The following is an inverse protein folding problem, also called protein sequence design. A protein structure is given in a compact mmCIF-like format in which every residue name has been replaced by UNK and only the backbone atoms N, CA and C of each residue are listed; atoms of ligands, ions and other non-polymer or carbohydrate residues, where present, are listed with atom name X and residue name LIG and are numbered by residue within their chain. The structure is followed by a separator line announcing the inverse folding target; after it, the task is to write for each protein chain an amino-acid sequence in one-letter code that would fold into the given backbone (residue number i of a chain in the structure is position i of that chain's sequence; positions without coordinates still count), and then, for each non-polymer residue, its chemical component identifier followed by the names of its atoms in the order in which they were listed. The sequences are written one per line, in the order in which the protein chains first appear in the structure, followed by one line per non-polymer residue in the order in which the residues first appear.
data_IF_964391380519
#
_entry.id   IF_964391380519
#
_cell.length_a   1.000
_cell.length_b   1.000
_cell.length_c   1.000
_cell.angle_alpha   90.00
_cell.angle_beta   90.00
_cell.angle_gamma   90.00
#
_symmetry.space_group_name_H-M   'P 1'
#
loop_
_entity.id
_entity.type
_entity.pdbx_description
1 polymer ?
#
# COMPACT_ATOMS: atom_id res chain seq x y z
N UNK A 1 19.55 -41.06 4.11
CA UNK A 1 19.08 -40.38 3.31
C UNK A 1 18.49 -41.17 1.82
N UNK A 2 17.74 -42.12 1.08
CA UNK A 2 17.93 -42.87 0.17
C UNK A 2 18.30 -41.33 -1.14
N UNK A 3 19.63 -41.86 -1.82
CA UNK A 3 19.32 -41.24 -3.20
C UNK A 3 18.45 -40.56 -4.28
N UNK A 4 17.53 -41.24 -4.11
CA UNK A 4 16.11 -40.87 -4.75
C UNK A 4 15.42 -39.48 -4.17
N UNK A 5 15.49 -39.38 -2.35
CA UNK A 5 15.26 -38.37 -2.02
C UNK A 5 16.10 -37.17 -2.21
N UNK A 6 17.34 -37.17 -2.64
CA UNK A 6 18.12 -36.01 -2.72
C UNK A 6 18.20 -35.63 -4.03
N UNK A 7 17.81 -36.72 -4.91
CA UNK A 7 17.72 -36.05 -6.54
C UNK A 7 15.76 -35.64 -6.55
N UNK A 8 15.12 -36.10 -5.72
CA UNK A 8 13.78 -35.56 -5.80
C UNK A 8 14.19 -33.72 -5.06
N UNK A 9 14.59 -33.62 -4.00
CA UNK A 9 14.61 -32.47 -3.38
C UNK A 9 15.79 -31.10 -4.18
N UNK A 10 16.46 -31.67 -5.08
CA UNK A 10 17.28 -31.05 -6.39
C UNK A 10 16.23 -30.44 -7.46
N UNK A 11 15.57 -31.68 -7.80
CA UNK A 11 14.69 -30.95 -9.03
C UNK A 11 13.74 -30.26 -8.57
N UNK A 12 13.32 -30.15 -7.15
CA UNK A 12 12.32 -29.41 -6.51
C UNK A 12 12.64 -27.90 -6.54
N UNK A 13 14.11 -27.99 -6.04
CA UNK A 13 15.03 -27.09 -6.06
C UNK A 13 14.95 -26.13 -7.16
N UNK A 14 15.70 -26.79 -8.02
CA UNK A 14 15.71 -25.89 -9.50
C UNK A 14 14.18 -25.64 -9.80
N UNK A 15 13.35 -26.53 -10.02
CA UNK A 15 12.16 -25.58 -10.53
C UNK A 15 11.53 -24.41 -9.39
N UNK A 16 11.85 -24.83 -8.52
CA UNK A 16 11.38 -23.48 -7.55
C UNK A 16 12.36 -22.00 -8.06
N UNK A 17 13.64 -22.16 -8.17
CA UNK A 17 14.76 -21.19 -8.68
C UNK A 17 13.84 -21.16 -10.42
N UNK A 18 13.78 -21.72 -10.89
CA UNK A 18 13.19 -21.45 -12.22
C UNK A 18 11.72 -20.88 -12.40
N UNK A 19 11.22 -20.99 -11.25
CA UNK A 19 10.05 -20.58 -11.77
C UNK A 19 9.98 -18.87 -10.69
N UNK A 20 10.72 -18.62 -9.44
CA UNK A 20 10.82 -17.63 -8.93
C UNK A 20 12.32 -16.48 -9.84
N UNK A 21 13.06 -16.69 -10.66
CA UNK A 21 13.32 -16.62 -12.27
C UNK A 21 12.51 -15.72 -13.14
N UNK A 22 11.89 -16.61 -13.57
CA UNK A 22 10.79 -16.30 -14.74
C UNK A 22 9.67 -15.67 -13.85
N UNK A 23 9.36 -14.98 -12.57
CA UNK A 23 8.04 -14.67 -12.21
C UNK A 23 8.59 -13.21 -12.09
N UNK A 24 9.37 -12.85 -12.96
CA UNK A 24 9.96 -10.79 -13.37
C UNK A 24 10.13 -10.60 -11.39
N UNK A 25 11.46 -9.70 -11.97
CA UNK A 25 12.03 -8.63 -11.18
C UNK A 25 11.10 -7.22 -11.17
N UNK A 26 11.54 -6.87 -10.17
CA UNK A 26 11.01 -5.18 -10.35
C UNK A 26 11.73 -4.63 -11.47
N UNK A 27 10.08 -3.69 -12.24
CA UNK A 27 10.75 -3.09 -13.05
C UNK A 27 10.60 -2.28 -13.21
N UNK A 28 10.69 -0.71 -14.22
CA UNK A 28 10.43 0.59 -14.79
C UNK A 28 11.06 1.71 -13.50
N UNK A 29 10.36 2.63 -13.77
CA UNK A 29 11.22 3.95 -12.83
C UNK A 29 10.14 4.89 -12.09
N UNK A 30 10.05 5.06 -10.60
CA UNK A 30 9.38 5.08 -10.26
C UNK A 30 9.01 6.79 -10.45
N UNK A 31 10.44 7.34 -10.72
CA UNK A 31 10.28 8.87 -11.05
C UNK A 31 9.63 8.97 -12.46
N UNK A 32 9.73 8.48 -13.49
CA UNK A 32 8.49 8.06 -15.00
C UNK A 32 7.20 8.08 -14.36
N UNK A 33 6.76 6.90 -13.48
CA UNK A 33 5.57 6.66 -12.93
C UNK A 33 5.11 7.67 -12.31
N UNK A 34 5.56 8.42 -11.53
CA UNK A 34 5.35 9.62 -10.92
C UNK A 34 4.79 10.97 -11.68
N UNK A 35 5.45 11.00 -12.93
CA UNK A 35 5.24 12.21 -14.02
C UNK A 35 3.94 11.65 -14.71
N UNK A 36 3.45 10.86 -14.59
CA UNK A 36 1.75 10.54 -15.28
C UNK A 36 0.97 10.75 -14.43
N UNK A 37 1.21 11.42 -12.94
CA UNK A 37 0.06 11.47 -11.98
C UNK A 37 -0.24 12.95 -12.24
N UNK A 38 -1.67 12.75 -11.63
CA UNK A 38 -1.99 14.06 -11.36
C UNK A 38 -2.39 14.42 -9.74
N UNK A 39 -1.42 14.09 -9.05
CA UNK A 39 -1.17 14.11 -7.56
C UNK A 39 -0.31 15.54 -7.15
N UNK A 40 -0.54 16.08 -5.81
CA UNK A 40 0.23 16.77 -5.52
C UNK A 40 1.99 15.92 -4.84
N UNK A 41 2.71 16.60 -4.38
CA UNK A 41 3.92 15.77 -4.03
C UNK A 41 4.39 16.97 -2.86
N UNK A 42 4.60 16.22 -1.59
CA UNK A 42 5.31 16.92 -0.57
C UNK A 42 6.78 16.20 -0.24
N UNK A 43 7.83 16.31 -0.28
CA UNK A 43 9.14 16.02 0.15
C UNK A 43 8.91 16.14 1.73
N UNK A 44 8.30 14.87 2.47
CA UNK A 44 9.01 14.45 3.79
C UNK A 44 9.92 14.16 4.27
N UNK A 45 10.68 13.84 5.28
CA UNK A 45 12.07 13.19 5.92
C UNK A 45 12.17 12.38 5.36
N UNK A 46 11.13 11.21 5.01
CA UNK A 46 12.05 10.32 4.43
C UNK A 46 11.72 10.02 2.84
N UNK A 47 11.18 10.59 2.27
CA UNK A 47 10.57 10.50 0.41
C UNK A 47 9.53 11.63 0.06
N UNK A 48 9.57 11.74 -0.88
CA UNK A 48 8.20 11.79 -1.32
C UNK A 48 6.69 11.36 -0.93
N UNK A 49 5.85 12.07 -0.45
CA UNK A 49 4.57 11.57 -0.35
C UNK A 49 3.70 12.41 -1.47
N UNK A 50 2.73 11.18 -2.39
CA UNK A 50 1.88 11.71 -3.12
C UNK A 50 0.18 12.06 -1.83
N UNK A 51 -0.66 12.61 -2.58
CA UNK A 51 -1.32 13.31 -1.79
C UNK A 51 -2.47 14.07 -2.94
N UNK A 52 -3.81 13.61 -2.51
CA UNK A 52 -5.08 14.68 -3.33
C UNK A 52 -5.94 15.24 -2.44
N UNK A 53 -6.23 16.13 -2.40
CA UNK A 53 -7.18 17.06 -1.57
C UNK A 53 -8.75 17.11 -2.49
N UNK A 54 -9.69 17.01 -2.16
CA UNK A 54 -10.79 17.07 -2.66
C UNK A 54 -12.26 17.83 -1.77
N UNK A 55 -12.91 18.57 -2.57
CA UNK A 55 -13.33 19.57 -1.44
C UNK A 55 -12.81 21.11 -0.74
N UNK A 56 -13.32 21.68 -0.23
CA UNK A 56 -13.15 23.73 0.16
C UNK A 56 -12.17 23.58 1.54
N UNK A 57 -11.69 24.01 1.96
CA UNK A 57 -10.57 24.23 2.63
C UNK A 57 -11.01 24.79 3.98
N UNK A 58 -12.26 25.22 3.84
CA UNK A 58 -13.22 25.56 5.08
C UNK A 58 -14.00 24.40 5.92
N UNK A 59 -13.79 23.41 5.49
CA UNK A 59 -14.64 21.98 5.54
C UNK A 59 -14.11 21.35 7.13
N UNK A 60 -15.09 20.54 7.40
CA UNK A 60 -14.29 19.74 8.47
C UNK A 60 -13.37 18.62 7.61
N UNK A 61 -12.03 18.35 8.00
CA UNK A 61 -11.04 17.56 7.23
C UNK A 61 -11.03 15.94 7.53
N UNK A 62 -11.00 15.22 6.61
CA UNK A 62 -11.48 13.91 6.67
C UNK A 62 -10.20 13.21 5.62
N UNK A 63 -8.75 12.68 6.87
CA UNK A 63 -8.09 11.81 6.04
C UNK A 63 -7.95 10.72 6.01
N UNK A 64 -8.11 9.79 4.49
CA UNK A 64 -8.17 8.66 4.02
C UNK A 64 -6.78 7.53 4.88
N UNK A 65 -7.17 6.86 5.06
CA UNK A 65 -5.43 6.05 4.87
C UNK A 65 -5.96 4.82 4.27
N UNK A 66 -5.10 4.16 3.08
CA UNK A 66 -5.60 3.40 2.63
C UNK A 66 -4.62 1.89 2.86
N UNK A 67 -5.17 0.79 2.23
CA UNK A 67 -4.97 -0.62 2.81
C UNK A 67 -3.47 -0.92 2.00
N UNK A 68 -2.55 -2.06 2.49
CA UNK A 68 -1.97 -2.54 2.28
C UNK A 68 -2.31 -3.06 0.69
N UNK A 69 -3.05 -2.86 -0.20
CA UNK A 69 -2.43 -3.26 -1.65
C UNK A 69 -3.05 -2.41 -2.66
N UNK A 70 -4.00 -1.72 -2.74
CA UNK A 70 -4.52 -0.95 -3.11
C UNK A 70 -4.18 0.68 -2.84
N UNK A 71 -3.50 1.87 -3.58
CA UNK A 71 -3.25 2.87 -3.32
C UNK A 71 -4.25 3.29 -3.38
N UNK A 72 -3.83 5.15 -3.12
CA UNK A 72 -5.06 6.42 -2.24
C UNK A 72 -6.17 6.42 -3.67
N UNK A 73 -4.98 6.10 -4.78
CA UNK A 73 -6.28 6.10 -6.25
C UNK A 73 -7.71 5.16 -6.19
N UNK A 74 -7.32 3.84 -5.56
CA UNK A 74 -8.92 3.46 -5.63
C UNK A 74 -9.70 3.51 -5.15
N UNK A 75 -9.29 4.55 -4.25
CA UNK A 75 -10.66 5.25 -2.78
C UNK A 75 -11.28 6.39 -3.79
N UNK A 76 -10.80 7.30 -4.85
CA UNK A 76 -10.89 8.63 -5.58
C UNK A 76 -11.92 8.60 -5.40
N UNK A 77 -13.30 7.73 -5.86
CA UNK A 77 -14.95 7.79 -5.86
C UNK A 77 -15.20 7.82 -4.45
N UNK A 78 -14.64 7.40 -3.38
CA UNK A 78 -15.03 7.54 -1.93
C UNK A 78 -14.54 8.77 -1.26
N UNK A 79 -13.63 9.55 -1.94
CA UNK A 79 -13.31 10.52 -1.59
C UNK A 79 -13.92 11.77 -1.99
N UNK A 80 -14.30 11.71 -3.60
CA UNK A 80 -15.08 12.61 -3.97
C UNK A 80 -16.72 12.51 -3.29
N UNK A 81 -17.34 11.37 -3.01
CA UNK A 81 -18.61 11.30 -2.19
C UNK A 81 -18.43 11.78 -1.16
N UNK A 82 -17.54 11.92 -0.32
CA UNK A 82 -16.95 12.68 0.68
C UNK A 82 -17.26 13.64 1.18
N UNK A 83 -16.88 14.53 -0.20
CA UNK A 83 -16.44 15.92 -0.16
C UNK A 83 -17.61 16.13 -1.05
N UNK A 84 -18.67 15.85 -1.35
CA UNK A 84 -19.94 16.35 -1.76
C UNK A 84 -20.60 16.05 -0.95
N UNK A 85 -20.78 15.06 0.30
CA UNK A 85 -21.17 15.54 1.52
C UNK A 85 -20.64 16.97 2.58
N UNK A 86 -20.00 17.33 1.90
CA UNK A 86 -19.30 18.64 2.52
C UNK A 86 -17.96 18.61 3.95
N UNK A 87 -17.30 17.29 3.45
CA UNK A 87 -15.92 17.37 4.11
C UNK A 87 -15.18 17.82 2.67
N UNK A 88 -13.73 18.49 3.99
CA UNK A 88 -12.47 18.57 2.73
C UNK A 88 -11.95 17.13 2.84
N UNK A 89 -11.61 16.31 1.79
CA UNK A 89 -11.28 15.01 2.07
C UNK A 89 -9.45 14.90 1.32
N UNK A 90 -8.24 14.43 2.03
CA UNK A 90 -7.17 14.13 1.84
C UNK A 90 -6.61 12.75 1.90
N UNK A 91 -6.44 12.21 0.57
CA UNK A 91 -5.96 11.24 0.47
C UNK A 91 -4.60 11.24 -0.12
N UNK A 92 -3.76 9.98 0.54
CA UNK A 92 -1.97 10.01 0.60
C UNK A 92 -2.09 8.70 0.05
N UNK A 93 -0.81 8.80 -0.55
CA UNK A 93 -0.35 7.31 -0.51
C UNK A 93 0.93 6.69 0.25
N UNK A 94 0.48 5.81 0.82
CA UNK A 94 1.73 4.87 2.35
C UNK A 94 2.61 5.29 0.82
N UNK A 95 4.15 5.13 2.01
CA UNK A 95 5.52 4.90 1.27
C UNK A 95 5.46 3.58 1.28
N UNK A 96 5.93 3.47 0.03
CA UNK A 96 5.93 2.13 -0.27
C UNK A 96 4.39 1.30 -1.45
N UNK A 97 3.79 2.33 -1.83
CA UNK A 97 2.63 2.43 -2.45
C UNK A 97 2.61 3.37 -3.57
N UNK A 98 1.94 3.27 -4.16
CA UNK A 98 1.06 4.15 -5.35
C UNK A 98 2.47 4.79 -6.19
N UNK A 99 2.03 6.43 -5.62
CA UNK A 99 3.38 7.51 -6.13
C UNK A 99 3.78 7.27 -5.24
N UNK A 100 3.67 7.54 -3.92
CA UNK A 100 5.13 7.75 -2.99
C UNK A 100 6.18 6.73 -2.93
N UNK A 101 7.24 7.42 -2.63
CA UNK A 101 8.62 7.02 -3.15
C UNK A 101 8.23 5.86 -1.81
N UNK A 102 9.68 5.10 -2.24
CA UNK A 102 10.23 3.49 -1.55
C UNK A 102 11.60 3.11 -0.87
N UNK A 103 11.41 4.63 0.14
CA UNK A 103 12.41 3.92 0.98
C UNK A 103 12.84 2.81 1.23
N UNK A 104 14.08 2.64 1.33
CA UNK A 104 15.12 1.25 1.98
C UNK A 104 15.10 1.00 3.01
N UNK A 105 13.59 1.22 4.01
CA UNK A 105 13.85 1.59 4.94
C UNK A 105 12.73 0.31 5.67
N UNK A 106 13.20 -0.11 7.17
CA UNK A 106 12.03 -1.06 7.66
C UNK A 106 10.46 -0.45 7.90
N UNK A 107 9.74 -1.05 7.19
CA UNK A 107 8.05 -0.14 6.94
C UNK A 107 7.39 -0.96 8.06
N UNK A 108 7.72 -0.14 9.23
CA UNK A 108 6.53 -0.46 10.79
C UNK A 108 5.50 0.65 10.96
N UNK A 109 5.14 0.54 12.02
CA UNK A 109 4.11 1.22 12.14
C UNK A 109 4.20 2.81 12.09
N UNK A 110 5.49 3.19 13.11
CA UNK A 110 6.36 4.56 13.50
C UNK A 110 6.56 5.12 11.96
N UNK A 111 6.73 4.36 11.06
CA UNK A 111 7.06 4.95 9.75
C UNK A 111 5.70 6.03 9.11
N UNK A 112 4.76 5.11 9.52
CA UNK A 112 3.38 5.44 8.48
C UNK A 112 3.19 6.34 9.43
N UNK A 113 3.07 6.43 10.60
CA UNK A 113 2.39 7.51 11.69
C UNK A 113 3.60 8.75 11.66
N UNK A 114 4.64 8.72 11.44
CA UNK A 114 5.75 10.02 11.18
C UNK A 114 5.06 10.52 9.58
N UNK A 115 5.05 9.59 8.91
CA UNK A 115 4.57 10.01 7.46
C UNK A 115 2.88 10.89 7.64
N UNK A 116 2.04 10.50 8.55
CA UNK A 116 0.51 10.60 8.19
C UNK A 116 1.20 12.39 9.41
N UNK A 117 1.78 12.53 10.44
CA UNK A 117 1.80 13.50 11.00
C UNK A 117 2.80 14.69 10.10
N UNK A 118 3.79 14.04 9.57
CA UNK A 118 4.64 15.33 8.81
C UNK A 118 3.50 16.00 7.64
N UNK A 119 2.94 14.89 7.16
CA UNK A 119 1.44 15.25 6.35
C UNK A 119 0.74 16.29 6.73
N UNK A 120 0.18 16.21 7.78
CA UNK A 120 -0.98 16.95 8.77
C UNK A 120 0.23 18.52 9.06
N UNK A 121 0.98 18.28 9.34
CA UNK A 121 1.99 19.21 9.67
C UNK A 121 1.90 20.47 8.33
N UNK A 122 2.68 19.55 7.00
CA UNK A 122 2.71 20.49 6.08
C UNK A 122 1.28 21.17 5.36
N UNK A 123 0.44 20.19 5.84
CA UNK A 123 -0.97 21.26 5.53
C UNK A 123 -1.23 22.26 5.91
N UNK A 124 -0.94 22.08 7.13
CA UNK A 124 -1.70 23.09 8.56
C UNK A 124 -2.96 22.83 8.77
N UNK A 125 -2.98 21.36 8.90
CA UNK A 125 -4.17 20.59 9.28
C UNK A 125 -3.88 20.00 11.41
N UNK A 126 -4.37 21.24 12.16
CA UNK A 126 -4.74 20.57 13.59
C UNK A 126 -5.63 19.63 13.53
N UNK A 127 -7.02 19.75 13.38
CA UNK A 127 -7.94 18.81 13.73
C UNK A 127 -8.39 17.94 12.55
N UNK A 128 -8.40 16.82 12.73
CA UNK A 128 -9.02 15.70 11.84
C UNK A 128 -9.86 14.84 11.94
N UNK A 129 -10.50 14.62 11.42
CA UNK A 129 -10.90 12.91 11.25
C UNK A 129 -10.27 12.08 10.28
N UNK A 130 -9.65 10.80 11.33
CA UNK A 130 -9.22 9.83 10.14
C UNK A 130 -10.14 8.41 9.73
N UNK A 131 -10.09 8.31 8.93
CA UNK A 131 -10.63 6.79 8.21
C UNK A 131 -9.84 5.73 7.29
N UNK A 132 -9.33 4.84 8.28
CA UNK A 132 -8.44 3.75 8.04
C UNK A 132 -8.96 2.64 7.52
N UNK A 133 -8.41 2.13 6.38
CA UNK A 133 -8.97 0.66 5.35
C UNK A 133 -8.51 -0.17 5.37
N UNK A 134 -8.35 -1.46 6.15
CA UNK A 134 -7.49 -2.80 6.23
C UNK A 134 -6.05 -2.03 7.05
N UNK A 135 -5.24 -2.16 6.55
CA UNK A 135 -4.07 -1.77 7.07
C UNK A 135 -3.55 -0.29 7.77
N UNK A 136 -4.48 0.62 6.85
CA UNK A 136 -4.89 2.04 7.26
C UNK A 136 -5.44 2.14 8.40
N UNK A 137 -6.59 0.76 8.94
CA UNK A 137 -7.18 0.75 10.30
C UNK A 137 -5.98 1.10 11.43
N UNK A 138 -5.31 0.43 11.62
CA UNK A 138 -4.15 0.27 12.93
C UNK A 138 -3.31 1.39 12.80
N UNK A 139 -2.85 2.01 11.60
CA UNK A 139 -1.66 3.27 11.43
C UNK A 139 -3.25 4.67 11.95
N UNK A 140 -4.50 4.74 11.92
CA UNK A 140 -5.45 5.66 12.20
C UNK A 140 -5.20 5.48 13.62
N UNK A 141 -5.36 4.13 14.63
CA UNK A 141 -5.94 4.24 15.85
C UNK A 141 -4.84 4.08 16.55
N UNK A 142 -3.27 4.00 15.78
CA UNK A 142 -2.40 4.52 16.70
C UNK A 142 -2.09 5.90 16.63
N UNK A 143 -2.01 6.69 15.44
CA UNK A 143 -2.13 7.83 15.58
C UNK A 143 -2.86 8.38 16.20
N UNK A 144 -4.32 7.99 16.47
CA UNK A 144 -5.05 9.07 17.27
C UNK A 144 -5.03 8.41 18.61
N UNK A 145 -4.39 7.34 18.98
CA UNK A 145 -3.75 7.26 20.71
C UNK A 145 -2.59 7.95 21.06
N UNK A 146 -1.68 8.67 20.08
CA UNK A 146 -0.28 9.58 19.97
C UNK A 146 -0.68 10.68 20.19
N UNK A 147 -1.64 11.06 19.48
CA UNK A 147 -2.11 12.43 19.04
C UNK A 147 -3.89 12.59 19.01
N UNK A 148 -4.57 11.97 20.29
CA UNK A 148 -5.69 12.12 20.56
C UNK A 148 -6.25 13.97 20.61
N UNK A 149 -5.35 15.26 20.30
CA UNK A 149 -6.00 16.31 20.70
C UNK A 149 -6.16 16.72 19.33
N UNK A 150 -5.28 16.00 18.39
CA UNK A 150 -5.93 16.31 17.08
C UNK A 150 -6.48 15.76 16.29
N UNK A 151 -7.25 14.12 16.94
CA UNK A 151 -8.34 13.65 16.01
C UNK A 151 -9.48 13.50 16.58
N UNK A 152 -10.64 14.14 15.78
CA UNK A 152 -12.06 14.44 16.28
C UNK A 152 -12.48 13.28 16.45
N UNK A 153 -12.66 12.21 15.30
CA UNK A 153 -13.03 11.06 14.87
C UNK A 153 -12.20 10.04 14.23
N UNK A 154 -12.33 8.48 14.84
CA UNK A 154 -11.86 7.39 13.90
C UNK A 154 -12.27 6.77 13.37
N UNK A 155 -12.97 6.63 11.99
CA UNK A 155 -13.62 5.81 11.22
C UNK A 155 -12.69 4.70 10.54
N UNK A 156 -13.50 3.01 10.89
CA UNK A 156 -12.59 2.28 10.55
C UNK A 156 -13.42 0.65 9.47
N UNK A 157 -12.93 0.87 8.53
CA UNK A 157 -13.17 -0.25 7.64
C UNK A 157 -12.20 -1.41 7.27
N UNK A 158 -12.97 -2.86 7.44
CA UNK A 158 -12.05 -4.20 7.33
C UNK A 158 -10.75 -3.81 8.04
N UNK A 159 -11.38 -3.55 9.14
CA UNK A 159 -9.76 -3.48 10.18
C UNK A 159 -8.70 -4.69 10.17
N UNK A 160 -7.38 -4.40 9.99
CA UNK A 160 -6.49 -5.82 9.91
C UNK A 160 -6.19 -5.44 11.19
N UNK A 161 -7.05 -6.42 12.13
CA UNK A 161 -6.23 -6.37 13.59
C UNK A 161 -5.69 -7.53 14.20
N UNK A 162 -5.85 -8.71 13.14
CA UNK A 162 -4.58 -9.57 13.48
C UNK A 162 -4.56 -11.00 12.57
N UNK A 163 -3.94 -11.01 12.15
CA UNK A 163 -4.26 -12.16 11.03
C UNK A 163 -3.70 -13.11 11.52
N UNK A 164 -4.22 -14.68 11.83
CA UNK A 164 -3.51 -15.58 11.76
C UNK A 164 -3.66 -16.33 10.47
N UNK A 165 -3.86 -16.06 9.55
CA UNK A 165 -3.51 -16.71 8.21
C UNK A 165 -2.21 -17.22 7.46
N UNK A 166 -2.09 -18.64 7.54
CA UNK A 166 -1.35 -19.22 7.41
C UNK A 166 -0.15 -18.74 5.86
N UNK A 167 -0.92 -17.74 5.24
CA UNK A 167 -0.38 -17.42 4.04
C UNK A 167 0.62 -16.07 4.91
N UNK A 168 -0.44 -15.32 5.33
CA UNK A 168 0.83 -14.22 5.74
C UNK A 168 1.70 -14.01 6.53
N UNK A 169 1.38 -14.99 7.05
CA UNK A 169 2.45 -15.88 8.39
C UNK A 169 3.81 -16.27 7.56
N UNK A 170 3.71 -17.25 6.59
CA UNK A 170 4.85 -17.80 5.61
C UNK A 170 5.48 -16.81 4.98
N UNK A 171 4.70 -15.76 4.27
CA UNK A 171 5.63 -14.39 3.89
C UNK A 171 6.26 -13.93 4.77
N UNK A 172 6.07 -13.53 6.13
CA UNK A 172 7.02 -13.56 7.07
C UNK A 172 8.56 -13.90 7.24
N UNK A 173 8.30 -15.40 6.73
CA UNK A 173 9.32 -16.05 6.80
C UNK A 173 10.56 -15.64 5.14
N UNK A 174 12.05 -14.66 5.96
CA UNK A 174 12.92 -14.77 4.81
C UNK A 174 13.27 -15.27 3.23
N UNK A 175 13.23 -15.23 2.58
CA UNK A 175 13.27 -15.80 1.55
C UNK A 175 12.16 -16.65 0.87
N UNK A 176 11.03 -17.48 2.02
CA UNK A 176 9.99 -17.92 1.52
C UNK A 176 9.22 -16.95 1.23
N UNK A 177 9.22 -15.71 1.87
CA UNK A 177 7.87 -14.72 1.73
C UNK A 177 8.02 -13.89 0.50
N UNK A 178 9.30 -13.99 -0.12
CA UNK A 178 9.69 -12.98 -1.31
C UNK A 178 9.44 -14.46 -2.48
N UNK A 179 9.77 -15.49 -2.53
CA UNK A 179 9.25 -16.58 -3.32
C UNK A 179 7.76 -16.42 -3.10
N UNK A 180 6.64 -16.85 -1.99
CA UNK A 180 5.82 -16.87 -2.49
C UNK A 180 4.77 -15.10 -2.75
N UNK A 181 5.44 -14.29 -2.72
CA UNK A 181 4.70 -13.10 -3.10
C UNK A 181 4.68 -13.18 -4.82
N UNK A 182 6.01 -12.97 -5.21
CA UNK A 182 6.59 -13.03 -6.81
C UNK A 182 5.99 -14.12 -7.39
N UNK A 183 5.91 -15.55 -7.18
CA UNK A 183 5.53 -16.55 -7.73
C UNK A 183 4.09 -16.69 -7.85
N UNK A 184 3.37 -16.35 -6.56
CA UNK A 184 1.60 -16.07 -6.11
C UNK A 184 1.36 -15.20 -5.88
N UNK A 185 1.54 -13.97 -5.05
CA UNK A 185 0.89 -12.56 -4.71
C UNK A 185 1.04 -11.85 -5.63
N UNK A 186 1.81 -11.60 -6.64
CA UNK A 186 1.69 -10.30 -7.70
C UNK A 186 1.29 -10.99 -8.83
N UNK A 187 1.33 -12.08 -9.43
CA UNK A 187 0.59 -13.01 -10.11
C UNK A 187 -1.20 -13.16 -9.90
N UNK A 188 -1.23 -13.31 -8.62
CA UNK A 188 -2.71 -13.26 -8.13
C UNK A 188 -3.26 -12.02 -8.71
N UNK A 189 -2.70 -11.16 -7.84
CA UNK A 189 -3.33 -9.40 -7.88
C UNK A 189 -3.68 -9.43 -9.50
N UNK A 190 -2.29 -9.50 -10.20
CA UNK A 190 -2.74 -9.02 -11.50
C UNK A 190 -3.15 -9.73 -12.64
N UNK A 191 -3.99 -10.73 -12.28
CA UNK A 191 -5.35 -11.91 -12.38
C UNK A 191 -6.36 -10.86 -11.79
N UNK A 192 -6.63 -11.05 -10.55
CA UNK A 192 -7.53 -10.52 -10.25
C UNK A 192 -8.22 -8.95 -10.46
N UNK A 193 -6.96 -8.12 -10.83
CA UNK A 193 -7.33 -6.78 -11.26
C UNK A 193 -7.32 -6.73 -12.88
N UNK A 194 -7.19 -7.92 -13.90
CA UNK A 194 -7.76 -7.90 -14.66
C UNK A 194 -8.93 -8.49 -15.04
N UNK A 195 -9.56 -9.13 -13.90
CA UNK A 195 -10.82 -9.24 -13.76
C UNK A 195 -11.69 -8.07 -13.46
N UNK A 196 -11.26 -7.39 -12.94
CA UNK A 196 -11.69 -5.84 -12.06
C UNK A 196 -12.33 -5.27 -14.10
N UNK A 197 -11.78 -5.33 -14.57
CA UNK A 197 -11.66 -4.88 -16.04
C UNK A 197 -12.58 -5.23 -17.04
N UNK A 198 -12.86 -6.64 -16.37
CA UNK A 198 -13.87 -7.29 -17.15
C UNK A 198 -15.58 -7.14 -17.01
N UNK A 199 -15.31 -6.63 -15.21
CA UNK A 199 -16.37 -6.12 -14.66
C UNK A 199 -17.46 -4.81 -15.14
N UNK A 200 -15.83 -4.39 -14.97
CA UNK A 200 -15.81 -2.82 -15.78
C UNK A 200 -14.85 -2.03 -16.68
N UNK A 201 -15.16 -2.24 -17.70
CA UNK A 201 -14.22 -1.70 -18.47
C UNK A 201 -13.65 0.01 -18.62
N UNK A 202 -14.06 0.47 -17.41
CA UNK A 202 -14.17 1.69 -17.35
C UNK A 202 -12.86 2.39 -16.14
N UNK A 203 -12.53 1.29 -15.74
CA UNK A 203 -11.18 0.66 -14.74
C UNK A 203 -10.24 0.31 -15.40
N UNK A 204 -9.88 0.49 -16.88
CA UNK A 204 -8.46 -0.19 -17.25
C UNK A 204 -7.53 0.87 -17.05
N UNK A 205 -7.67 1.90 -17.43
CA UNK A 205 -6.49 2.94 -17.09
C UNK A 205 -5.88 3.12 -15.73
N UNK A 206 -6.79 2.94 -14.73
CA UNK A 206 -6.21 2.65 -13.13
C UNK A 206 -6.11 1.45 -12.56
N UNK A 207 -6.23 0.15 -13.57
CA UNK A 207 -6.16 -1.31 -13.36
C UNK A 207 -4.47 -1.61 -13.82
N UNK A 208 -3.89 -0.48 -15.22
CA UNK A 208 -2.98 -0.53 -15.89
C UNK A 208 -1.72 0.07 -14.80
N UNK A 209 -2.47 1.03 -14.11
CA UNK A 209 -1.24 2.10 -12.82
C UNK A 209 -1.27 0.77 -11.71
N UNK A 210 -2.53 0.19 -11.58
CA UNK A 210 -2.21 -0.45 -10.16
C UNK A 210 -1.14 -1.81 -10.70
N UNK A 211 -1.56 -2.38 -11.86
CA UNK A 211 -0.56 -3.11 -11.95
C UNK A 211 1.05 -3.19 -12.33
N UNK A 212 1.06 -2.07 -12.56
CA UNK A 212 2.48 -1.14 -12.99
C UNK A 212 3.20 -0.74 -11.87
N UNK A 213 2.39 -0.28 -10.12
CA UNK A 213 2.91 0.28 -9.32
C UNK A 213 3.40 -1.31 -8.78
N UNK A 214 2.84 -2.92 -8.81
CA UNK A 214 3.17 -3.96 -7.97
C UNK A 214 4.79 -4.18 -8.63
N UNK A 215 5.26 -3.69 -9.54
CA UNK A 215 6.39 -4.20 -10.44
C UNK A 215 7.46 -3.20 -9.68
N UNK A 216 6.84 -1.82 -9.66
CA UNK A 216 8.26 -0.86 -9.70
C UNK A 216 9.13 -1.53 -8.57
N UNK A 217 10.37 -0.37 -8.50
CA UNK A 217 11.83 -1.14 -7.69
C UNK A 217 11.72 -0.09 -6.09
N UNK A 218 11.42 -1.63 -5.16
CA UNK A 218 11.20 -0.73 -3.71
C UNK A 218 9.83 -1.64 -3.30
N UNK A 219 8.92 -1.59 -4.35
CA UNK A 219 7.41 -2.44 -3.89
C UNK A 219 7.39 -3.82 -3.07
N UNK A 220 8.51 -4.94 -3.62
CA UNK A 220 8.73 -6.13 -2.74
C UNK A 220 9.00 -5.92 -1.79
N UNK A 221 9.78 -4.81 -1.32
CA UNK A 221 10.82 -4.93 0.13
C UNK A 221 9.66 -3.97 1.21
N UNK A 222 8.92 -3.00 0.51
CA UNK A 222 7.71 -2.90 1.20
C UNK A 222 6.54 -3.54 1.66
N UNK A 223 6.20 -4.21 1.01
CA UNK A 223 5.29 -4.90 0.88
C UNK A 223 5.46 -6.24 2.19
N UNK A 224 7.01 -6.87 1.89
CA UNK A 224 7.23 -7.93 3.04
C UNK A 224 7.47 -7.20 4.26
N UNK A 225 8.23 -6.05 3.73
CA UNK A 225 8.40 -5.26 5.69
C UNK A 225 6.90 -5.14 6.29
N UNK A 226 6.34 -4.59 5.37
CA UNK A 226 5.16 -4.06 6.38
C UNK A 226 4.01 -5.71 7.07
N UNK A 227 4.17 -6.50 5.78
CA UNK A 227 3.54 -7.53 6.40
C UNK A 227 4.17 -8.28 7.76
N UNK A 228 5.84 -8.32 7.91
CA UNK A 228 6.82 -8.07 8.83
C UNK A 228 6.74 -7.68 10.26
N UNK A 229 6.09 -6.42 9.71
CA UNK A 229 6.32 -4.92 11.48
C UNK A 229 5.30 -4.10 11.17
N UNK A 230 4.18 -4.89 11.07
CA UNK A 230 2.80 -4.55 11.28
C UNK A 230 1.95 -5.38 11.41
#
# INVERSE_FOLDING_TARGET
MSSTFVILFAIIGVLLSFFYLLSGFEEGNLKSYQDTSNYNFVKLSKGLTAYQTFGKTDDQIIVVIHGATLPSEGYEGFCKGLSSEGYQVVCYDQYGRGYSDRPKLKYNMNLYINQLEELLEYLSIDEVILYGLSMGAPIAINFANKNSHKVLAVGLQVPLVNSQSIFLKSMQIPILGNFILRVVGVPFAKKRAEQWVQEDPKQKEFIDRYIQQLVLPGTEQSILSSIRNI
#
